data_IF_460382841852
#
_entry.id   IF_460382841852
#
_cell.length_a   1.000
_cell.length_b   1.000
_cell.length_c   1.000
_cell.angle_alpha   90.00
_cell.angle_beta   90.00
_cell.angle_gamma   90.00
#
_symmetry.space_group_name_H-M   'P 1'
#
loop_
_entity.id
_entity.type
_entity.pdbx_description
1 polymer ?
#
# COMPACT_ATOMS: atom_id res chain seq x y z
N UNK A 1 15.11 26.06 12.30
CA UNK A 1 15.15 24.45 12.41
C UNK A 1 13.52 23.98 12.39
N UNK A 2 13.96 22.62 12.59
CA UNK A 2 12.57 21.52 11.96
C UNK A 2 11.87 21.87 13.70
N UNK A 3 10.88 21.13 13.30
CA UNK A 3 9.75 21.82 14.63
C UNK A 3 9.80 19.93 15.50
N UNK A 4 9.63 20.44 16.64
CA UNK A 4 10.06 18.72 17.37
C UNK A 4 8.79 18.30 17.41
N UNK A 5 8.40 16.85 16.55
CA UNK A 5 7.47 15.95 16.50
C UNK A 5 7.53 15.29 17.43
N UNK A 6 8.11 14.48 18.48
CA UNK A 6 7.88 13.79 19.52
C UNK A 6 6.98 13.87 20.07
N UNK A 7 6.13 12.83 20.58
CA UNK A 7 5.27 12.08 21.84
C UNK A 7 5.11 11.19 22.12
N UNK A 8 4.37 10.51 23.04
CA UNK A 8 3.48 9.52 23.48
C UNK A 8 3.08 8.48 22.36
N UNK A 9 4.18 7.60 21.55
CA UNK A 9 3.05 6.87 20.67
C UNK A 9 2.74 7.40 19.36
N UNK A 10 2.78 6.27 18.80
CA UNK A 10 1.74 7.46 17.09
C UNK A 10 1.08 7.89 17.16
N UNK A 11 -0.04 7.45 18.24
CA UNK A 11 -1.17 8.06 18.45
C UNK A 11 -0.61 9.95 18.43
N UNK A 12 0.18 10.21 19.45
CA UNK A 12 0.58 11.43 20.23
C UNK A 12 1.72 11.74 19.37
N UNK A 13 2.22 11.48 18.16
CA UNK A 13 2.99 12.06 17.61
C UNK A 13 2.46 12.21 16.20
N UNK A 14 1.36 11.78 15.73
CA UNK A 14 0.34 12.18 14.74
C UNK A 14 -0.26 13.33 15.29
N UNK A 15 -0.69 13.90 16.38
CA UNK A 15 -1.20 14.96 16.84
C UNK A 15 -0.68 16.20 17.03
N UNK A 16 0.88 15.70 17.29
CA UNK A 16 1.96 16.85 17.31
C UNK A 16 2.17 17.41 15.80
N UNK A 17 2.04 16.34 15.03
CA UNK A 17 2.42 16.58 13.67
C UNK A 17 1.19 17.08 13.08
N UNK A 18 0.02 17.29 13.34
CA UNK A 18 -1.20 18.15 13.06
C UNK A 18 -1.13 19.30 13.23
N UNK A 19 -0.79 19.21 14.86
CA UNK A 19 -0.47 20.38 15.20
C UNK A 19 0.38 21.46 14.54
N UNK A 20 1.97 21.01 14.54
CA UNK A 20 3.05 21.68 13.95
C UNK A 20 2.93 22.01 12.49
N UNK A 21 1.99 21.01 11.43
CA UNK A 21 1.75 21.67 10.42
C UNK A 21 0.49 22.75 10.44
N UNK A 22 -0.42 23.03 11.20
CA UNK A 22 -1.26 23.92 11.37
C UNK A 22 -0.51 25.57 11.57
N UNK A 23 0.84 25.15 12.40
CA UNK A 23 1.53 25.96 13.35
C UNK A 23 2.06 26.70 11.74
N UNK A 24 2.87 25.83 11.35
CA UNK A 24 3.71 26.23 9.76
C UNK A 24 2.77 26.88 9.26
N UNK A 25 1.41 26.63 8.73
CA UNK A 25 0.30 27.00 7.48
C UNK A 25 0.02 28.36 8.31
N UNK A 26 -0.21 29.08 9.12
CA UNK A 26 -0.72 29.82 10.50
C UNK A 26 0.72 30.60 9.69
N UNK A 27 1.59 30.15 10.27
CA UNK A 27 3.12 31.12 10.06
C UNK A 27 2.81 32.07 8.98
N UNK A 28 3.04 31.20 7.60
CA UNK A 28 3.04 31.87 6.74
C UNK A 28 4.60 31.97 5.59
N UNK A 29 5.19 30.51 6.43
CA UNK A 29 6.51 30.69 6.03
C UNK A 29 7.09 29.47 5.48
N UNK A 30 8.49 29.31 4.85
CA UNK A 30 8.53 27.96 4.82
C UNK A 30 9.16 27.26 5.84
N UNK A 31 8.38 25.79 6.06
CA UNK A 31 8.65 24.81 7.09
C UNK A 31 8.87 23.67 6.71
N UNK A 32 9.64 22.85 7.13
CA UNK A 32 10.30 21.46 6.85
C UNK A 32 9.86 20.85 8.29
N UNK A 33 9.20 19.56 8.02
CA UNK A 33 8.56 18.35 8.84
C UNK A 33 9.58 17.31 8.88
N UNK A 34 10.67 17.21 9.62
CA UNK A 34 11.45 15.55 9.85
C UNK A 34 10.47 14.75 10.03
N UNK A 35 10.42 13.29 9.31
CA UNK A 35 9.69 12.00 10.51
C UNK A 35 8.17 12.23 10.47
N UNK A 36 7.41 13.15 9.86
CA UNK A 36 5.93 13.41 10.94
C UNK A 36 5.33 12.59 11.05
N UNK A 37 4.56 11.84 11.79
CA UNK A 37 3.77 11.14 11.94
C UNK A 37 2.64 11.13 11.27
N UNK A 38 1.82 11.02 10.62
CA UNK A 38 0.34 11.16 9.97
C UNK A 38 -0.38 9.44 10.64
N UNK A 39 -1.98 10.03 10.50
CA UNK A 39 -2.68 8.72 10.48
C UNK A 39 -4.05 9.10 9.97
N UNK A 40 -3.65 7.42 9.08
CA UNK A 40 -4.74 7.31 7.92
C UNK A 40 -5.73 5.62 8.22
N UNK A 41 -7.00 6.02 8.25
CA UNK A 41 -8.02 4.47 8.54
C UNK A 41 -7.47 3.87 7.69
N UNK A 42 -7.58 2.54 8.06
CA UNK A 42 -7.43 1.35 6.80
C UNK A 42 -8.11 0.50 7.18
N UNK A 43 -9.42 0.22 6.32
CA UNK A 43 -10.15 -1.08 7.15
C UNK A 43 -10.68 -0.83 8.03
N UNK A 44 -11.37 0.20 9.10
CA UNK A 44 -11.77 0.47 10.14
C UNK A 44 -10.51 0.88 11.32
N UNK A 45 -9.18 0.00 11.00
CA UNK A 45 -7.98 0.96 12.15
C UNK A 45 -7.55 1.75 11.79
N UNK A 46 -7.02 2.53 12.42
CA UNK A 46 -5.65 3.52 12.10
C UNK A 46 -4.63 3.24 11.83
N UNK A 47 -4.23 3.33 10.83
CA UNK A 47 -2.63 3.14 10.00
C UNK A 47 -1.60 4.26 10.56
N UNK A 48 -0.31 4.36 11.22
CA UNK A 48 0.46 5.42 11.57
C UNK A 48 1.50 5.11 10.36
N UNK A 49 1.99 6.38 9.81
CA UNK A 49 2.26 6.75 8.11
C UNK A 49 3.53 7.75 8.82
N UNK A 50 4.49 7.23 8.29
CA UNK A 50 6.33 8.19 8.80
C UNK A 50 7.00 8.45 7.38
N UNK A 51 6.23 9.39 6.56
CA UNK A 51 6.99 10.22 5.20
C UNK A 51 8.28 10.21 6.19
N UNK A 52 9.20 10.71 5.22
CA UNK A 52 10.36 10.67 4.89
C UNK A 52 10.89 12.39 5.58
N UNK A 53 9.75 13.42 4.63
CA UNK A 53 9.65 14.75 5.20
C UNK A 53 8.21 15.30 4.86
N UNK A 54 8.04 16.44 5.10
CA UNK A 54 7.12 17.08 4.87
C UNK A 54 7.17 18.43 5.12
N UNK A 55 7.33 19.55 3.40
CA UNK A 55 7.18 21.02 3.23
C UNK A 55 6.21 21.46 3.32
N UNK A 56 6.29 22.80 3.84
CA UNK A 56 5.24 23.55 4.41
C UNK A 56 5.01 24.64 3.33
N UNK A 57 4.67 25.33 2.36
CA UNK A 57 4.97 26.41 1.71
C UNK A 57 4.78 27.46 2.42
N UNK A 58 4.81 28.56 2.15
CA UNK A 58 3.91 29.86 2.57
C UNK A 58 2.67 30.41 2.43
N UNK A 59 2.36 30.18 0.85
CA UNK A 59 0.75 30.26 0.23
C UNK A 59 0.48 28.85 0.93
N UNK A 60 0.92 27.89 1.47
CA UNK A 60 -0.27 26.72 2.56
C UNK A 60 -0.14 25.87 2.37
N UNK A 61 0.61 25.65 0.71
CA UNK A 61 0.56 24.25 0.15
C UNK A 61 1.59 22.92 0.93
N UNK A 62 1.43 21.82 1.23
CA UNK A 62 2.31 21.07 1.70
C UNK A 62 2.40 19.97 0.39
N UNK A 63 3.94 19.63 0.72
CA UNK A 63 4.47 18.56 -0.26
C UNK A 63 5.24 17.52 0.22
N UNK A 64 4.96 16.67 0.21
CA UNK A 64 5.75 15.24 0.38
C UNK A 64 6.94 15.33 0.08
N UNK A 65 8.09 14.79 0.74
CA UNK A 65 9.31 14.14 0.47
C UNK A 65 9.31 13.16 0.74
N UNK A 66 9.79 12.31 -0.56
CA UNK A 66 10.61 10.62 -0.32
C UNK A 66 11.43 10.67 -0.43
N UNK A 67 12.78 10.20 0.16
CA UNK A 67 14.08 9.68 -0.39
C UNK A 67 14.09 8.49 -0.36
N UNK A 68 14.83 7.64 -1.12
CA UNK A 68 14.98 6.28 -2.12
C UNK A 68 16.57 6.53 -2.28
N UNK A 69 17.11 5.11 -1.73
CA UNK A 69 18.19 4.71 -1.49
C UNK A 69 18.83 4.23 -3.48
N UNK A 70 17.61 4.05 -4.41
CA UNK A 70 18.12 3.72 -6.07
C UNK A 70 18.73 4.90 -6.46
N UNK A 71 19.60 4.93 -7.55
CA UNK A 71 20.72 6.18 -8.09
C UNK A 71 18.98 6.51 -9.02
N UNK A 72 19.19 8.08 -9.27
CA UNK A 72 18.96 8.47 -10.57
C UNK A 72 20.03 8.58 -11.60
N UNK A 73 20.28 8.15 -12.64
CA UNK A 73 21.25 8.21 -13.59
C UNK A 73 20.91 8.98 -14.78
N UNK A 74 21.56 9.60 -15.28
CA UNK A 74 22.07 10.79 -16.16
C UNK A 74 20.38 11.56 -16.32
N UNK A 75 19.94 11.69 -14.49
CA UNK A 75 18.12 12.63 -14.32
C UNK A 75 17.28 11.31 -14.36
N UNK A 76 17.52 10.32 -14.45
CA UNK A 76 16.35 9.27 -14.48
C UNK A 76 16.62 8.35 -13.99
N UNK A 77 15.80 7.65 -13.55
CA UNK A 77 15.57 6.23 -12.40
C UNK A 77 14.61 5.10 -13.21
N UNK A 78 14.89 4.33 -12.70
CA UNK A 78 14.20 3.00 -12.91
C UNK A 78 12.48 3.47 -12.93
N UNK A 79 12.10 3.02 -13.74
CA UNK A 79 10.16 3.27 -13.72
C UNK A 79 9.35 2.62 -12.74
N UNK A 80 9.77 1.61 -12.65
CA UNK A 80 9.25 0.73 -11.23
C UNK A 80 9.38 0.81 -10.20
N UNK A 81 10.37 1.76 -9.88
CA UNK A 81 11.17 1.97 -8.64
C UNK A 81 10.79 3.35 -8.63
N UNK A 82 10.57 4.57 -9.11
CA UNK A 82 9.80 4.99 -9.22
C UNK A 82 8.18 5.22 -9.06
N UNK A 83 7.63 4.03 -9.68
CA UNK A 83 6.43 3.81 -9.61
C UNK A 83 5.61 3.23 -8.28
N UNK A 84 7.22 2.64 -7.93
CA UNK A 84 6.77 2.22 -6.41
C UNK A 84 6.64 3.12 -5.20
N UNK A 85 7.65 4.40 -5.21
CA UNK A 85 7.86 5.12 -5.08
C UNK A 85 6.63 6.72 -4.62
N UNK A 86 5.98 6.36 -5.82
CA UNK A 86 5.30 7.59 -6.27
C UNK A 86 3.77 6.76 -5.96
N UNK A 87 3.50 5.38 -5.29
CA UNK A 87 2.46 5.03 -4.91
C UNK A 87 2.60 5.28 -3.17
N UNK A 88 4.00 4.96 -2.54
CA UNK A 88 4.00 5.00 -1.26
C UNK A 88 3.61 6.45 -1.06
N UNK A 89 3.85 7.37 -1.76
CA UNK A 89 4.14 8.73 -1.42
C UNK A 89 2.16 9.12 -1.63
N UNK A 90 1.65 8.07 -2.31
CA UNK A 90 0.14 8.33 -2.20
C UNK A 90 -0.61 8.33 -1.08
N UNK A 91 -0.54 7.61 0.00
CA UNK A 91 -0.36 7.02 0.80
C UNK A 91 -0.39 8.08 1.92
N UNK A 92 0.73 8.77 1.51
CA UNK A 92 0.86 9.66 2.31
C UNK A 92 0.16 11.60 2.35
N UNK A 93 0.07 11.65 1.25
CA UNK A 93 -0.88 12.33 0.66
C UNK A 93 -2.33 12.40 0.69
N UNK A 94 -3.16 11.04 0.73
CA UNK A 94 -4.13 10.73 1.08
C UNK A 94 -4.22 11.13 3.00
N UNK A 95 -3.43 10.68 3.92
CA UNK A 95 -3.01 10.52 5.06
C UNK A 95 -3.17 12.65 5.51
N UNK A 96 -2.26 13.19 4.78
CA UNK A 96 -2.56 15.16 4.64
C UNK A 96 -3.56 15.27 4.64
N UNK A 97 -4.29 15.17 3.47
CA UNK A 97 -5.13 15.58 3.01
C UNK A 97 -6.82 15.55 4.33
N UNK A 98 -6.37 14.52 4.77
CA UNK A 98 -7.42 14.36 6.48
C UNK A 98 -6.61 15.44 7.52
N UNK A 99 -5.54 15.67 7.87
CA UNK A 99 -5.41 16.92 8.12
C UNK A 99 -5.70 18.65 7.42
N UNK A 100 -5.15 18.46 6.15
CA UNK A 100 -5.98 19.80 5.13
C UNK A 100 -7.26 19.74 5.69
N UNK A 101 -8.04 19.08 5.52
CA UNK A 101 -9.54 19.48 5.59
C UNK A 101 -10.14 19.90 7.08
N UNK A 102 -9.55 19.91 7.54
CA UNK A 102 -9.45 20.39 9.16
C UNK A 102 -8.48 22.10 9.40
N UNK A 103 -8.40 22.25 8.56
CA UNK A 103 -6.95 23.43 8.68
C UNK A 103 -6.95 24.16 7.46
N UNK A 104 -7.20 25.41 7.73
CA UNK A 104 -7.53 26.94 7.34
C UNK A 104 -6.48 27.22 6.31
N UNK A 105 -6.65 27.37 5.38
CA UNK A 105 -5.07 27.86 3.99
C UNK A 105 -4.43 26.64 3.78
N UNK A 106 -4.80 25.13 4.28
CA UNK A 106 -3.98 24.43 3.67
C UNK A 106 -4.48 23.81 2.72
N UNK A 107 -3.63 23.24 1.70
CA UNK A 107 -3.66 22.58 0.51
C UNK A 107 -2.79 21.50 0.04
N UNK A 108 -3.15 20.24 -0.11
CA UNK A 108 -2.26 19.46 -0.01
C UNK A 108 -1.63 18.86 -1.84
N UNK A 109 -0.48 19.24 -2.04
CA UNK A 109 0.28 19.65 -3.09
C UNK A 109 -0.08 17.64 -4.06
N UNK A 110 -0.47 17.76 -5.20
CA UNK A 110 -0.54 16.36 -6.03
C UNK A 110 0.30 16.11 -6.61
N UNK A 111 1.76 16.78 -6.65
CA UNK A 111 3.09 16.57 -6.98
C UNK A 111 4.20 16.35 -5.58
N UNK A 112 5.17 15.54 -5.56
CA UNK A 112 5.97 14.73 -4.81
C UNK A 112 6.80 15.08 -5.03
N UNK A 113 8.23 15.78 -4.00
CA UNK A 113 9.70 15.36 -4.42
C UNK A 113 10.30 14.04 -3.91
N UNK A 114 10.71 13.49 -4.80
CA UNK A 114 11.41 12.19 -4.71
C UNK A 114 13.33 12.68 -4.98
N UNK A 115 13.77 12.34 -3.88
CA UNK A 115 15.41 12.39 -3.51
C UNK A 115 15.92 11.32 -3.25
N UNK A 116 17.02 10.71 -4.13
CA UNK A 116 17.76 9.77 -4.47
C UNK A 116 19.16 10.25 -5.04
N UNK A 117 20.19 9.47 -4.08
CA UNK A 117 21.23 9.85 -5.02
C UNK A 117 21.60 10.29 -6.31
N UNK A 118 22.44 11.09 -6.53
CA UNK A 118 22.91 11.32 -7.88
C UNK A 118 23.94 10.29 -8.81
N UNK A 119 23.56 9.86 -9.89
CA UNK A 119 24.40 8.89 -10.44
C UNK A 119 25.07 7.86 -9.27
N UNK A 120 26.42 7.36 -9.55
CA UNK A 120 26.80 6.64 -8.30
C UNK A 120 27.63 7.58 -7.27
N UNK A 121 26.89 8.43 -7.02
CA UNK A 121 27.24 9.45 -5.62
C UNK A 121 26.37 9.50 -4.54
N UNK A 122 26.91 9.43 -3.34
CA UNK A 122 25.78 9.85 -2.51
C UNK A 122 25.14 11.51 -2.02
N UNK A 123 25.46 12.42 -3.38
CA UNK A 123 25.06 13.86 -3.67
C UNK A 123 23.79 13.32 -3.77
N UNK A 124 22.59 13.79 -3.08
CA UNK A 124 21.22 14.47 -3.50
C UNK A 124 20.66 14.86 -4.53
N UNK A 125 19.71 14.24 -5.15
CA UNK A 125 19.64 14.85 -6.64
C UNK A 125 17.28 14.75 -6.25
N UNK A 126 17.14 15.58 -7.11
CA UNK A 126 15.59 15.40 -6.62
C UNK A 126 14.74 15.34 -7.85
N UNK A 127 13.84 15.03 -7.84
CA UNK A 127 12.48 14.62 -9.35
C UNK A 127 11.18 15.09 -8.57
N UNK A 128 10.65 15.54 -9.35
CA UNK A 128 9.09 16.28 -9.31
C UNK A 128 7.94 15.33 -9.98
N UNK A 129 7.59 14.09 -8.73
CA UNK A 129 6.71 12.94 -9.21
C UNK A 129 5.04 13.58 -9.25
N UNK A 130 4.29 13.50 -10.37
CA UNK A 130 2.57 13.60 -10.05
C UNK A 130 2.15 12.73 -9.68
N UNK A 131 1.81 12.13 -8.48
CA UNK A 131 0.64 11.24 -7.99
C UNK A 131 -0.57 11.22 -8.18
N UNK A 132 -1.14 11.77 -8.75
CA UNK A 132 -2.71 11.77 -9.25
C UNK A 132 -3.40 10.48 -9.32
N UNK A 133 -3.24 10.20 -10.12
CA UNK A 133 -2.73 8.55 -10.64
C UNK A 133 -3.51 7.60 -9.32
N UNK A 134 -2.06 7.36 -8.94
CA UNK A 134 -2.11 6.50 -7.90
C UNK A 134 -2.41 6.78 -6.36
N UNK A 135 -2.74 8.31 -6.29
CA UNK A 135 -3.83 8.93 -5.42
C UNK A 135 -5.06 8.33 -5.35
N UNK A 136 -5.63 8.05 -6.59
CA UNK A 136 -6.91 7.76 -6.78
C UNK A 136 -6.96 6.60 -6.85
N UNK A 137 -6.00 6.03 -7.01
CA UNK A 137 -6.65 4.19 -7.36
C UNK A 137 -6.06 3.67 -6.08
N UNK A 138 -5.37 4.57 -5.44
CA UNK A 138 -4.94 4.22 -3.61
C UNK A 138 -6.49 4.18 -2.58
N UNK A 139 -6.68 5.52 -3.06
CA UNK A 139 -8.42 5.76 -2.45
C UNK A 139 -9.22 4.72 -2.90
N UNK A 140 -9.46 4.68 -3.75
CA UNK A 140 -10.36 3.59 -4.46
C UNK A 140 -10.34 2.01 -3.64
N UNK A 141 -8.58 1.96 -3.70
CA UNK A 141 -8.74 0.88 -3.14
C UNK A 141 -8.70 0.74 -1.56
N UNK A 142 -8.57 2.07 -0.77
CA UNK A 142 -8.65 1.88 0.65
C UNK A 142 -10.54 2.00 0.88
N UNK A 143 -11.77 2.66 0.13
CA UNK A 143 -12.80 2.46 -0.18
C UNK A 143 -13.62 1.11 -0.03
N UNK A 144 -12.64 0.09 -0.64
CA UNK A 144 -13.25 -1.17 -1.06
C UNK A 144 -12.70 -2.27 0.09
N UNK A 145 -11.87 -2.13 1.13
CA UNK A 145 -11.18 -3.04 1.93
C UNK A 145 -12.58 -3.23 2.70
N UNK A 146 -12.65 -4.99 2.82
CA UNK A 146 -13.44 -5.62 3.70
C UNK A 146 -12.74 -5.15 5.15
N UNK A 147 -13.82 -4.59 6.27
CA UNK A 147 -13.00 -4.16 7.30
C UNK A 147 -12.51 -5.12 8.22
N UNK A 148 -11.44 -4.40 9.05
CA UNK A 148 -10.67 -5.75 9.74
C UNK A 148 -11.77 -6.35 10.57
N UNK A 149 -12.51 -6.07 11.52
CA UNK A 149 -13.30 -6.33 12.14
C UNK A 149 -14.52 -7.53 11.19
N UNK A 150 -14.62 -7.43 10.15
CA UNK A 150 -15.34 -8.45 9.46
C UNK A 150 -14.52 -9.29 9.01
N UNK A 151 -13.23 -9.40 8.73
CA UNK A 151 -11.88 -10.59 8.41
C UNK A 151 -11.75 -11.33 10.38
N UNK A 152 -11.59 -10.27 10.91
CA UNK A 152 -11.58 -11.30 12.51
C UNK A 152 -12.87 -12.31 12.44
N UNK A 153 -13.81 -11.50 12.26
CA UNK A 153 -14.93 -12.78 12.55
C UNK A 153 -14.87 -13.47 12.14
N UNK A 154 -14.33 -14.12 10.79
CA UNK A 154 -14.38 -15.35 9.87
C UNK A 154 -13.26 -16.19 10.73
N UNK A 155 -12.32 -15.67 11.57
CA UNK A 155 -11.43 -16.48 12.33
C UNK A 155 -12.44 -17.04 13.36
N UNK A 156 -11.44 -18.23 13.90
CA UNK A 156 -11.40 -19.17 15.25
C UNK A 156 -11.69 -18.68 16.23
N UNK A 157 -12.45 -18.57 17.64
CA UNK A 157 -12.88 -17.68 18.46
C UNK A 157 -11.58 -17.75 19.68
N UNK A 158 -10.85 -16.85 19.92
CA UNK A 158 -9.42 -16.58 20.58
C UNK A 158 -8.33 -16.86 19.71
N UNK A 159 -8.32 -16.42 17.95
CA UNK A 159 -7.48 -17.02 17.45
C UNK A 159 -6.19 -14.72 17.67
N UNK A 160 -5.56 -15.14 18.24
CA UNK A 160 -4.61 -14.03 17.97
C UNK A 160 -3.16 -14.46 17.34
N UNK A 161 -2.64 -13.03 17.04
CA UNK A 161 -1.53 -12.92 16.32
C UNK A 161 -0.33 -12.16 16.69
N UNK A 162 -0.17 -12.13 18.46
CA UNK A 162 0.53 -11.88 19.24
C UNK A 162 1.74 -12.57 19.03
N UNK A 163 2.60 -12.21 18.86
CA UNK A 163 4.36 -12.28 18.39
C UNK A 163 5.26 -13.36 19.73
N UNK A 164 4.28 -12.74 21.31
CA UNK A 164 4.32 -13.13 22.45
C UNK A 164 4.04 -14.97 22.77
N UNK A 165 3.01 -15.14 22.18
CA UNK A 165 2.19 -16.66 21.90
C UNK A 165 3.44 -17.82 21.71
N UNK A 166 3.01 -18.63 22.55
CA UNK A 166 3.78 -19.83 21.81
C UNK A 166 3.55 -20.14 20.18
N UNK A 167 4.44 -20.64 19.40
CA UNK A 167 4.80 -20.67 18.16
C UNK A 167 3.89 -21.70 17.66
N UNK A 168 3.22 -22.84 18.36
CA UNK A 168 2.28 -23.76 18.21
C UNK A 168 0.73 -22.89 17.76
N UNK A 169 0.77 -22.04 18.54
CA UNK A 169 -0.52 -21.25 18.54
C UNK A 169 -0.87 -20.17 17.35
N UNK A 170 0.62 -19.53 17.17
CA UNK A 170 0.48 -18.86 15.74
C UNK A 170 0.83 -19.36 14.55
N UNK A 171 1.09 -20.77 14.56
CA UNK A 171 1.20 -21.39 13.25
C UNK A 171 -0.37 -21.59 13.22
N UNK A 172 -1.12 -22.51 14.36
CA UNK A 172 -2.50 -22.59 13.98
C UNK A 172 -3.06 -21.08 13.37
N UNK A 173 -3.32 -20.15 14.36
CA UNK A 173 -3.76 -18.81 14.14
C UNK A 173 -3.44 -18.54 12.42
N UNK A 174 -2.04 -18.80 12.11
CA UNK A 174 -1.75 -18.22 10.51
C UNK A 174 -2.41 -19.56 9.26
N UNK A 175 -2.81 -20.43 10.35
CA UNK A 175 -3.21 -21.49 9.36
C UNK A 175 -4.51 -21.30 8.57
N UNK A 176 -5.27 -20.80 10.20
CA UNK A 176 -6.83 -20.29 9.93
C UNK A 176 -7.18 -19.35 8.92
N UNK A 177 -5.96 -18.46 8.66
CA UNK A 177 -6.35 -17.36 7.42
C UNK A 177 -6.20 -18.27 5.78
N UNK A 178 -6.85 -18.04 4.99
CA UNK A 178 -7.16 -18.91 3.85
C UNK A 178 -6.06 -17.81 2.84
N UNK A 179 -5.03 -18.57 1.97
CA UNK A 179 -3.78 -17.71 1.29
C UNK A 179 -4.24 -16.95 0.16
N UNK A 180 -3.76 -15.73 0.62
CA UNK A 180 -3.62 -14.74 -0.45
C UNK A 180 -2.31 -14.58 -1.21
N UNK A 181 -1.60 -15.71 -1.84
CA UNK A 181 -0.80 -16.22 -2.42
C UNK A 181 -0.86 -15.08 -3.98
N UNK A 182 0.28 -14.60 -4.39
CA UNK A 182 0.59 -14.63 -5.66
C UNK A 182 2.17 -14.66 -5.97
N UNK A 183 2.74 -14.62 -7.00
CA UNK A 183 4.00 -15.26 -7.42
C UNK A 183 4.99 -14.07 -6.93
N UNK A 184 4.27 -12.52 -7.31
CA UNK A 184 5.81 -12.07 -6.40
C UNK A 184 5.51 -12.05 -4.69
N UNK A 185 4.46 -12.72 -4.01
CA UNK A 185 5.12 -13.04 -2.84
C UNK A 185 6.26 -13.38 -2.68
N UNK A 186 7.09 -14.13 -3.37
CA UNK A 186 8.24 -15.01 -2.98
C UNK A 186 9.58 -13.70 -2.97
N UNK A 187 9.53 -12.74 -3.58
CA UNK A 187 10.19 -11.44 -3.28
C UNK A 187 10.25 -10.60 -2.23
N UNK A 188 8.95 -10.70 -1.47
CA UNK A 188 8.60 -9.24 -0.63
C UNK A 188 8.16 -10.08 0.44
N UNK A 189 7.80 -11.21 0.81
CA UNK A 189 6.91 -11.68 2.29
C UNK A 189 7.43 -13.05 2.86
N UNK A 190 7.93 -13.08 3.90
CA UNK A 190 8.10 -14.29 4.21
C UNK A 190 7.32 -15.37 4.78
N UNK A 191 6.14 -15.09 4.36
CA UNK A 191 4.81 -16.58 4.82
C UNK A 191 4.77 -16.49 3.19
N UNK A 192 5.22 -16.36 2.08
CA UNK A 192 5.20 -16.45 0.64
C UNK A 192 5.34 -18.28 0.56
N UNK A 193 5.72 -19.09 1.02
CA UNK A 193 6.36 -20.03 0.79
C UNK A 193 4.75 -21.23 1.57
N UNK A 194 4.55 -20.73 2.94
CA UNK A 194 3.20 -21.37 3.28
C UNK A 194 1.99 -21.29 2.75
N UNK A 195 1.83 -19.69 1.97
CA UNK A 195 0.64 -19.14 1.34
C UNK A 195 0.61 -20.40 -0.17
N UNK A 196 1.78 -20.45 -0.85
CA UNK A 196 2.05 -20.91 -1.61
C UNK A 196 1.71 -22.34 -1.93
N UNK A 197 2.52 -23.07 -0.86
CA UNK A 197 1.68 -24.53 -0.62
C UNK A 197 0.68 -24.86 -0.84
N UNK A 198 -0.02 -23.64 0.26
CA UNK A 198 -2.13 -24.40 0.20
C UNK A 198 -2.33 -24.09 -0.66
N UNK A 199 -2.38 -22.54 -1.28
CA UNK A 199 -2.87 -22.89 -2.72
C UNK A 199 -2.56 -23.51 -3.87
N UNK A 200 -1.20 -24.47 -3.68
CA UNK A 200 -1.25 -25.17 -4.59
C UNK A 200 -1.77 -26.65 -4.22
N UNK A 201 -2.35 -26.83 -3.00
CA UNK A 201 -2.79 -28.07 -2.25
C UNK A 201 -4.29 -27.91 -2.89
N UNK A 202 -5.05 -26.79 -2.82
CA UNK A 202 -6.19 -26.36 -3.18
C UNK A 202 -6.31 -25.88 -4.38
N UNK A 203 -5.66 -26.26 -5.56
CA UNK A 203 -5.54 -26.27 -6.84
C UNK A 203 -6.03 -24.85 -7.07
N UNK A 204 -6.02 -23.98 -6.66
CA UNK A 204 -6.00 -22.11 -6.37
C UNK A 204 -4.80 -21.75 -7.96
N UNK A 205 -5.86 -21.16 -8.35
CA UNK A 205 -5.54 -20.12 -9.93
C UNK A 205 -4.13 -19.26 -10.06
N UNK A 206 -4.61 -18.76 -8.22
CA UNK A 206 -3.60 -17.55 -7.50
C UNK A 206 -1.94 -17.74 -7.64
N UNK A 207 -1.82 -19.09 -8.15
CA UNK A 207 -0.42 -19.79 -8.31
C UNK A 207 -0.27 -19.55 -9.42
N UNK A 208 -0.97 -19.22 -10.34
CA UNK A 208 -0.39 -18.98 -11.77
C UNK A 208 -0.24 -17.39 -12.16
N UNK A 209 -0.77 -16.44 -11.19
CA UNK A 209 0.05 -15.17 -11.32
C UNK A 209 -1.54 -14.31 -11.36
N UNK A 210 -1.76 -13.01 -11.31
CA UNK A 210 -2.25 -12.12 -10.95
C UNK A 210 -2.98 -11.68 -12.19
N UNK A 211 -2.26 -11.57 -13.47
CA UNK A 211 -2.59 -11.27 -14.61
C UNK A 211 -3.93 -12.69 -15.27
N UNK A 212 -3.20 -13.87 -14.89
CA UNK A 212 -4.09 -15.00 -15.77
C UNK A 212 -5.20 -14.94 -14.91
N UNK A 213 -4.93 -14.85 -13.24
CA UNK A 213 -6.23 -14.69 -12.26
C UNK A 213 -7.76 -13.85 -12.88
N UNK A 214 -6.63 -12.44 -13.29
CA UNK A 214 -7.69 -11.56 -13.91
C UNK A 214 -8.50 -12.03 -15.06
N UNK A 215 -8.28 -12.57 -15.75
CA UNK A 215 -8.40 -13.11 -17.11
C UNK A 215 -9.32 -14.64 -16.72
N UNK A 216 -9.22 -15.14 -15.76
CA UNK A 216 -10.17 -16.23 -15.60
C UNK A 216 -11.69 -15.86 -15.06
N UNK A 217 -11.40 -14.78 -14.34
CA UNK A 217 -12.95 -14.52 -14.17
C UNK A 217 -13.63 -14.96 -12.49
N UNK A 218 -14.33 -15.91 -12.84
CA UNK A 218 -14.81 -16.41 -11.66
C UNK A 218 -14.70 -18.00 -11.19
N UNK A 219 -13.77 -18.50 -12.36
CA UNK A 219 -13.22 -19.78 -12.76
C UNK A 219 -11.60 -19.97 -11.23
N UNK A 220 -11.68 -20.26 -9.99
CA UNK A 220 -10.73 -20.03 -9.18
C UNK A 220 -9.88 -21.04 -8.60
N UNK A 221 -9.97 -22.35 -9.63
CA UNK A 221 -9.49 -23.85 -9.40
C UNK A 221 -8.82 -23.85 -10.82
N UNK A 222 -7.55 -24.14 -10.97
CA UNK A 222 -7.32 -24.95 -11.94
C UNK A 222 -7.94 -26.20 -12.72
N UNK A 223 -8.56 -27.01 -11.67
CA UNK A 223 -9.23 -28.01 -12.25
C UNK A 223 -10.57 -27.62 -12.90
N UNK A 224 -11.16 -26.18 -12.40
CA UNK A 224 -12.34 -25.76 -13.04
C UNK A 224 -12.28 -25.28 -14.31
N UNK A 225 -10.51 -24.64 -14.61
CA UNK A 225 -10.29 -23.86 -15.67
C UNK A 225 -10.26 -25.05 -17.01
N UNK A 226 -9.75 -26.11 -16.42
CA UNK A 226 -9.78 -27.47 -17.30
C UNK A 226 -11.09 -27.81 -18.08
N UNK A 227 -11.44 -28.26 -16.42
CA UNK A 227 -12.86 -28.96 -16.99
C UNK A 227 -14.03 -27.82 -17.81
N UNK A 228 -13.77 -26.54 -17.53
CA UNK A 228 -14.00 -25.32 -18.51
C UNK A 228 -14.09 -25.27 -20.49
N UNK A 229 -12.83 -25.59 -20.02
CA UNK A 229 -11.81 -25.64 -21.01
C UNK A 229 -12.61 -26.82 -22.11
N UNK A 230 -12.54 -28.12 -21.51
CA UNK A 230 -12.48 -29.07 -22.05
C UNK A 230 -14.43 -29.42 -22.88
N UNK A 231 -15.12 -28.01 -22.46
CA UNK A 231 -16.17 -28.64 -22.40
C UNK A 231 -16.98 -29.09 -21.70
N UNK A 232 -16.32 -29.80 -20.22
CA UNK A 232 -17.40 -31.09 -19.26
C UNK A 232 -17.85 -29.82 -18.36
N UNK A 233 -17.86 -28.21 -17.71
CA UNK A 233 -18.28 -27.56 -16.99
C UNK A 233 -18.16 -26.23 -17.71
N UNK A 234 -18.66 -25.32 -16.48
CA UNK A 234 -18.79 -23.64 -17.58
C UNK A 234 -19.94 -23.23 -18.01
N UNK A 235 -20.73 -22.26 -17.49
CA UNK A 235 -21.46 -21.86 -18.52
C UNK A 235 -21.70 -21.33 -19.88
N UNK A 236 -22.07 -21.95 -20.89
CA UNK A 236 -21.18 -21.65 -22.17
C UNK A 236 -22.01 -19.77 -22.80
N UNK A 237 -22.25 -19.43 -21.83
CA UNK A 237 -22.47 -18.17 -22.14
C UNK A 237 -21.78 -16.80 -21.50
N UNK A 238 -20.70 -17.92 -20.15
CA UNK A 238 -19.53 -17.06 -19.96
C UNK A 238 -18.80 -16.88 -20.77
N UNK A 239 -18.03 -15.10 -21.06
CA UNK A 239 -17.51 -15.32 -21.99
C UNK A 239 -16.04 -15.59 -21.69
N UNK A 240 -15.63 -15.64 -20.70
CA UNK A 240 -14.60 -16.54 -20.29
C UNK A 240 -14.34 -18.17 -20.57
N UNK A 241 -15.54 -18.72 -20.19
CA UNK A 241 -15.33 -20.19 -20.40
C UNK A 241 -15.86 -20.23 -21.94
N UNK A 242 -16.81 -19.35 -22.95
CA UNK A 242 -16.39 -19.45 -24.18
C UNK A 242 -15.00 -18.96 -24.85
N UNK A 243 -13.69 -17.81 -24.08
CA UNK A 243 -12.69 -18.30 -24.45
C UNK A 243 -12.20 -19.32 -24.18
N UNK A 244 -12.00 -20.02 -23.44
CA UNK A 244 -10.84 -21.03 -22.77
C UNK A 244 -11.53 -21.93 -24.16
N UNK A 245 -12.71 -22.26 -24.14
CA UNK A 245 -12.93 -23.51 -25.35
C UNK A 245 -12.61 -22.96 -26.28
N UNK A 246 -11.82 -22.12 -26.97
CA UNK A 246 -11.54 -21.56 -28.25
C UNK A 246 -10.16 -21.28 -28.14
N UNK A 247 -9.46 -21.30 -27.16
CA UNK A 247 -8.04 -21.64 -27.01
C UNK A 247 -7.36 -23.02 -26.70
N UNK A 248 -8.47 -23.90 -26.53
CA UNK A 248 -7.89 -25.74 -25.87
C UNK A 248 -8.32 -26.42 -27.68
#
# INVERSE_FOLDING_TARGET
ATPDLSAAGPEGRAARTALALREATAAGDWALLDHPMLALEVAGSPAYLEPDAVVVHPDGRWTVVEIKSFPMIDASADASKVGAAARQAAVYVLALERVAAVTEGAEVGQRVLLVCPKDFSNLPTASVVDVRKQRAVTRRQLTRLTRIEDIAAGLPEGTTFDPACPSEELDAAVAAVPPAYAPECLAACELAFHCRAKSRAEGAVETLGRSVRGELGGLTTVAGVLAAAAGKEGDPADPTVAALRRAA
#
